data_IF_423974776377
#
_entry.id   IF_423974776377
#
_cell.length_a   1.000
_cell.length_b   1.000
_cell.length_c   1.000
_cell.angle_alpha   90.00
_cell.angle_beta   90.00
_cell.angle_gamma   90.00
#
_symmetry.space_group_name_H-M   'P 1'
#
loop_
_entity.id
_entity.type
_entity.pdbx_description
1 polymer ?
#
# COMPACT_ATOMS: atom_id res chain seq x y z
N UNK A 1 -60.66 -16.00 22.15
CA UNK A 1 -59.12 -15.68 22.21
C UNK A 1 -58.55 -14.93 20.90
N UNK A 2 -58.44 -14.48 21.25
CA UNK A 2 -57.93 -13.16 19.71
C UNK A 2 -56.40 -13.08 19.74
N UNK A 3 -56.03 -13.56 19.07
CA UNK A 3 -54.43 -13.55 18.47
C UNK A 3 -53.95 -12.00 18.16
N UNK A 4 -53.49 -11.19 18.66
CA UNK A 4 -53.17 -9.92 17.96
C UNK A 4 -52.25 -10.10 16.55
N UNK A 5 -52.41 -10.49 15.03
CA UNK A 5 -52.32 -10.21 13.82
C UNK A 5 -51.27 -8.72 13.93
N UNK A 6 -49.93 -9.24 14.15
CA UNK A 6 -49.04 -8.02 14.02
C UNK A 6 -48.74 -8.22 12.22
N UNK A 7 -49.93 -7.40 11.87
CA UNK A 7 -49.55 -6.67 10.17
C UNK A 7 -48.45 -6.07 10.48
N UNK A 8 -47.18 -7.00 9.76
CA UNK A 8 -45.88 -6.06 9.67
C UNK A 8 -46.45 -5.30 8.40
N UNK A 9 -46.91 -3.87 8.44
CA UNK A 9 -46.70 -2.92 7.97
C UNK A 9 -45.71 -2.41 7.52
N UNK A 10 -44.45 -2.95 7.20
CA UNK A 10 -43.34 -2.25 6.67
C UNK A 10 -43.51 -0.84 6.28
N UNK A 11 -43.56 -0.34 7.35
CA UNK A 11 -43.29 1.65 6.75
C UNK A 11 -42.19 1.95 5.79
N UNK A 12 -42.79 2.91 4.80
CA UNK A 12 -41.69 3.26 3.66
C UNK A 12 -40.72 3.27 4.39
N UNK A 13 -40.17 4.12 4.82
CA UNK A 13 -39.11 4.35 5.81
C UNK A 13 -37.92 3.07 6.15
N UNK A 14 -38.85 1.86 7.01
CA UNK A 14 -38.15 0.41 6.73
C UNK A 14 -37.70 0.06 5.46
N UNK A 15 -38.34 0.32 4.24
CA UNK A 15 -38.04 0.13 3.19
C UNK A 15 -36.17 0.60 2.87
N UNK A 16 -36.78 1.86 2.39
CA UNK A 16 -35.44 3.03 2.90
C UNK A 16 -34.09 2.38 3.30
N UNK A 17 -34.61 2.02 4.93
CA UNK A 17 -33.44 1.57 5.88
C UNK A 17 -32.78 0.29 4.99
N UNK A 18 -33.74 -0.63 4.73
CA UNK A 18 -33.22 -1.89 4.20
C UNK A 18 -32.26 -1.44 3.04
N UNK A 19 -32.58 -0.95 1.89
CA UNK A 19 -31.82 -0.46 0.69
C UNK A 19 -30.73 -0.16 1.17
N UNK A 20 -30.77 0.80 1.52
CA UNK A 20 -29.63 1.57 2.16
C UNK A 20 -28.29 0.60 2.78
N UNK A 21 -29.06 -0.36 3.51
CA UNK A 21 -28.23 -1.47 4.04
C UNK A 21 -27.43 -2.15 3.12
N UNK A 22 -28.28 -2.66 2.16
CA UNK A 22 -28.52 -3.19 1.44
C UNK A 22 -27.11 -2.56 0.75
N UNK A 23 -27.22 -1.53 -0.53
CA UNK A 23 -26.28 -0.83 -0.99
C UNK A 23 -25.01 -0.75 -0.13
N UNK A 24 -25.16 -0.21 1.25
CA UNK A 24 -23.73 -0.30 1.75
C UNK A 24 -23.22 -1.48 2.24
N UNK A 25 -23.68 -2.49 2.32
CA UNK A 25 -23.01 -3.98 2.20
C UNK A 25 -22.48 -3.96 0.66
N UNK A 26 -22.90 -3.91 -0.34
CA UNK A 26 -22.35 -4.17 -1.48
C UNK A 26 -21.11 -2.98 -1.81
N UNK A 27 -21.45 -1.77 -1.48
CA UNK A 27 -20.65 -0.99 -1.83
C UNK A 27 -19.11 -1.38 -0.96
N UNK A 28 -19.05 -2.08 0.14
CA UNK A 28 -18.33 -2.33 1.12
C UNK A 28 -17.79 -3.67 0.79
N UNK A 29 -18.59 -4.69 0.57
CA UNK A 29 -18.02 -5.76 -0.30
C UNK A 29 -17.13 -5.41 -1.70
N UNK A 30 -17.67 -4.88 -2.60
CA UNK A 30 -17.15 -4.09 -3.92
C UNK A 30 -15.63 -3.36 -3.54
N UNK A 31 -15.92 -2.53 -2.71
CA UNK A 31 -14.43 -1.70 -2.60
C UNK A 31 -13.49 -3.01 -1.78
N UNK A 32 -14.23 -3.91 -0.82
CA UNK A 32 -12.95 -5.00 0.21
C UNK A 32 -12.34 -5.97 -1.57
N UNK A 33 -13.32 -6.18 -2.89
CA UNK A 33 -12.75 -6.90 -3.61
C UNK A 33 -11.57 -5.83 -4.60
N UNK A 34 -11.66 -4.93 -4.57
CA UNK A 34 -10.70 -4.49 -5.88
C UNK A 34 -9.52 -3.74 -4.97
N UNK A 35 -8.14 -4.71 -5.35
CA UNK A 35 -7.07 -3.63 -4.77
C UNK A 35 -6.52 -2.48 -5.64
N UNK A 36 -5.55 -1.59 -5.15
CA UNK A 36 -4.88 -0.98 -6.22
C UNK A 36 -3.92 -1.63 -7.14
N UNK A 37 -3.76 -3.09 -7.10
CA UNK A 37 -2.91 -3.32 -7.69
C UNK A 37 -3.60 -3.86 -9.14
N UNK A 38 -4.60 -3.53 -9.19
CA UNK A 38 -5.67 -4.02 -11.01
C UNK A 38 -5.25 -2.23 -11.28
N UNK A 39 -4.94 -1.34 -10.49
CA UNK A 39 -4.96 -0.34 -11.42
C UNK A 39 -3.32 0.31 -11.13
N UNK A 40 -2.60 -0.10 -10.69
CA UNK A 40 -1.07 0.09 -10.76
C UNK A 40 -0.57 -1.65 -10.47
N UNK A 41 -0.23 -1.88 -11.93
CA UNK A 41 1.03 -3.36 -11.72
C UNK A 41 1.92 -2.97 -11.58
N UNK A 42 3.09 -3.34 -10.60
CA UNK A 42 4.52 -3.36 -10.36
C UNK A 42 4.85 -4.48 -11.30
N UNK A 43 5.95 -4.26 -12.08
CA UNK A 43 6.52 -5.32 -13.01
C UNK A 43 7.71 -5.17 -12.68
N UNK A 44 8.66 -4.37 -11.80
CA UNK A 44 9.79 -5.03 -11.14
C UNK A 44 10.30 -3.42 -11.06
N UNK A 45 11.24 -3.28 -9.53
CA UNK A 45 11.53 -2.39 -9.17
C UNK A 45 12.88 -2.55 -8.75
N UNK A 46 13.90 -1.68 -8.94
CA UNK A 46 15.68 -1.91 -8.98
C UNK A 46 16.09 -0.73 -7.94
N UNK A 47 16.74 -1.17 -7.18
CA UNK A 47 17.15 -0.03 -6.47
C UNK A 47 19.04 -0.16 -6.38
N UNK A 48 19.28 1.04 -7.26
CA UNK A 48 20.98 1.18 -6.97
C UNK A 48 21.35 2.32 -6.60
N UNK A 49 21.92 2.27 -5.51
CA UNK A 49 22.49 3.51 -4.25
C UNK A 49 21.28 4.14 -3.77
N UNK A 50 20.72 5.31 -4.28
CA UNK A 50 19.80 5.95 -3.84
C UNK A 50 18.47 6.13 -5.30
N UNK A 51 19.08 5.45 -6.58
CA UNK A 51 18.06 5.58 -7.53
C UNK A 51 16.92 4.31 -7.78
N UNK A 52 16.26 4.45 -7.06
CA UNK A 52 14.77 3.61 -7.56
C UNK A 52 14.24 3.74 -9.01
N UNK A 53 14.59 2.67 -9.63
CA UNK A 53 13.68 2.37 -10.94
C UNK A 53 12.42 1.39 -11.06
N UNK A 54 11.28 2.16 -11.27
CA UNK A 54 9.89 1.25 -10.78
C UNK A 54 9.83 1.28 -12.49
N UNK A 55 9.30 0.09 -12.95
CA UNK A 55 8.55 -0.26 -13.93
C UNK A 55 7.53 -0.73 -13.72
N UNK A 56 5.67 -0.36 -13.94
CA UNK A 56 4.87 -0.18 -13.68
C UNK A 56 3.93 -0.63 -15.38
N UNK A 57 2.92 -0.93 -15.21
CA UNK A 57 1.80 -1.03 -15.53
C UNK A 57 0.11 -0.17 -15.73
N UNK A 58 -0.11 0.78 -15.90
CA UNK A 58 -1.44 0.92 -15.70
C UNK A 58 -2.95 0.84 -16.79
N UNK A 59 -3.63 -0.35 -16.28
CA UNK A 59 -4.39 -0.84 -16.94
C UNK A 59 -5.57 -0.01 -17.75
N UNK A 60 -5.85 0.72 -17.11
CA UNK A 60 -6.79 2.04 -16.75
C UNK A 60 -6.18 3.23 -17.01
N UNK A 61 -4.88 3.49 -17.62
CA UNK A 61 -4.74 4.69 -17.81
C UNK A 61 -4.18 5.47 -16.88
N UNK A 62 -4.36 6.87 -16.44
CA UNK A 62 -3.33 7.29 -15.23
C UNK A 62 -4.17 7.45 -14.13
N UNK A 63 -3.66 7.27 -12.84
CA UNK A 63 -4.18 6.94 -11.50
C UNK A 63 -3.51 8.28 -10.91
N UNK A 64 -4.42 8.59 -10.10
CA UNK A 64 -3.78 9.14 -8.38
C UNK A 64 -3.71 8.30 -7.48
N UNK A 65 -2.15 7.91 -7.11
CA UNK A 65 -2.24 7.08 -5.54
C UNK A 65 -1.41 8.18 -5.08
N UNK A 66 -1.72 7.44 -3.36
CA UNK A 66 -0.41 7.64 -2.29
C UNK A 66 0.35 6.80 -2.61
N UNK A 67 1.32 6.80 -1.91
CA UNK A 67 2.56 5.86 -1.38
C UNK A 67 3.42 6.43 -0.57
N UNK A 68 4.12 5.00 -0.01
CA UNK A 68 5.18 5.43 1.02
C UNK A 68 5.89 4.24 1.24
N UNK A 69 7.15 4.31 1.15
CA UNK A 69 7.94 3.33 1.33
C UNK A 69 9.28 3.03 2.64
N UNK A 70 9.62 2.02 2.75
CA UNK A 70 10.02 1.30 4.10
C UNK A 70 11.32 0.68 3.47
N UNK A 71 12.43 1.01 3.97
CA UNK A 71 13.54 -0.48 3.54
C UNK A 71 14.08 -0.81 5.27
N UNK A 72 13.91 -2.14 5.36
CA UNK A 72 14.20 -2.83 6.38
C UNK A 72 15.40 -3.70 6.36
N UNK A 73 16.58 -3.74 7.14
CA UNK A 73 17.99 -4.45 7.03
C UNK A 73 17.66 -6.07 7.10
N UNK A 74 18.20 -6.78 6.36
CA UNK A 74 18.11 -8.61 6.44
C UNK A 74 18.45 -9.00 7.49
N UNK A 75 19.62 -8.86 7.94
CA UNK A 75 20.86 -9.41 8.78
C UNK A 75 20.29 -9.30 10.59
N UNK A 76 18.93 -8.56 10.33
CA UNK A 76 19.07 -8.86 12.13
C UNK A 76 19.68 -7.64 12.76
N UNK A 77 20.19 -6.75 12.28
CA UNK A 77 20.12 -5.23 12.87
C UNK A 77 19.07 -3.86 13.26
N UNK A 78 17.96 -5.11 13.15
CA UNK A 78 16.74 -4.34 13.14
C UNK A 78 16.30 -2.68 13.02
N UNK A 79 17.07 -2.52 11.40
CA UNK A 79 17.06 -0.96 11.76
C UNK A 79 15.80 -0.71 10.35
N UNK A 80 15.14 -0.01 10.90
CA UNK A 80 13.45 -0.22 9.76
C UNK A 80 14.39 1.78 9.58
N UNK A 81 13.76 2.28 7.61
CA UNK A 81 13.87 3.11 7.47
C UNK A 81 12.78 3.87 6.76
N UNK A 82 11.68 4.78 7.36
CA UNK A 82 10.63 4.88 6.77
C UNK A 82 10.28 6.51 6.06
N UNK A 83 10.07 6.00 4.79
CA UNK A 83 9.67 7.57 4.20
C UNK A 83 9.01 8.79 5.05
N UNK A 84 8.61 8.00 6.19
CA UNK A 84 7.44 9.02 6.84
C UNK A 84 5.68 9.10 6.15
N UNK A 85 5.28 10.26 6.38
CA UNK A 85 3.98 10.48 5.88
C UNK A 85 3.59 9.99 3.66
N UNK A 86 2.37 9.85 4.01
CA UNK A 86 1.96 9.28 2.83
C UNK A 86 2.24 10.35 1.99
N UNK A 87 2.93 9.86 0.51
CA UNK A 87 3.35 11.00 -0.59
C UNK A 87 2.42 10.63 -1.41
N UNK A 88 2.04 11.61 -1.48
CA UNK A 88 0.68 11.43 -3.37
C UNK A 88 1.62 12.08 -4.71
N UNK A 89 0.81 11.05 -5.56
CA UNK A 89 1.64 10.90 -6.91
C UNK A 89 0.42 10.97 -7.88
N UNK A 90 0.90 11.26 -9.27
CA UNK A 90 -0.46 10.94 -10.12
C UNK A 90 0.70 10.39 -11.26
N UNK A 91 0.34 8.96 -10.78
CA UNK A 91 0.57 7.45 -12.07
C UNK A 91 0.48 8.04 -13.59
N UNK A 92 0.91 8.30 -14.48
CA UNK A 92 1.17 8.82 -15.51
C UNK A 92 0.95 7.65 -16.55
N UNK A 93 0.32 7.31 -17.61
CA UNK A 93 0.50 6.34 -18.40
C UNK A 93 1.52 6.77 -19.67
N UNK A 94 2.94 6.85 -19.48
CA UNK A 94 3.84 7.16 -20.79
C UNK A 94 4.30 5.78 -21.27
N UNK A 95 4.76 5.91 -22.66
CA UNK A 95 5.79 4.56 -22.96
C UNK A 95 6.65 4.50 -22.75
N UNK A 96 6.27 3.04 -22.25
CA UNK A 96 7.44 1.85 -21.33
C UNK A 96 7.48 2.10 -19.59
N UNK A 97 6.27 3.03 -19.19
CA UNK A 97 5.84 3.36 -17.70
C UNK A 97 7.15 3.03 -16.80
N UNK A 98 8.42 3.50 -17.35
CA UNK A 98 9.06 3.16 -16.48
C UNK A 98 9.31 4.86 -15.80
N UNK A 99 9.74 4.48 -14.15
CA UNK A 99 9.76 6.04 -13.40
C UNK A 99 11.03 5.79 -12.64
N UNK A 100 11.91 6.67 -12.46
CA UNK A 100 13.04 6.82 -12.06
C UNK A 100 12.56 8.00 -11.04
N UNK A 101 13.14 7.63 -9.57
CA UNK A 101 13.41 8.56 -8.59
C UNK A 101 14.26 8.46 -7.15
N UNK A 102 14.82 9.50 -6.93
CA UNK A 102 15.73 9.19 -5.60
C UNK A 102 14.90 9.33 -4.48
N UNK A 103 15.06 8.24 -3.30
CA UNK A 103 14.95 8.33 -1.96
C UNK A 103 15.75 9.21 -1.34
N UNK A 104 14.84 9.70 -0.87
CA UNK A 104 15.28 10.83 -0.01
C UNK A 104 16.51 10.58 1.32
N UNK A 105 16.91 11.52 2.32
CA UNK A 105 17.61 11.32 3.53
C UNK A 105 16.83 10.47 4.16
N UNK A 106 15.86 10.55 4.50
CA UNK A 106 15.23 8.81 4.89
C UNK A 106 15.64 7.73 4.97
N UNK A 107 16.40 7.77 3.85
CA UNK A 107 16.93 6.23 3.51
C UNK A 107 18.38 6.33 3.81
N UNK A 108 19.04 7.27 4.35
CA UNK A 108 20.58 7.38 4.60
C UNK A 108 21.19 6.47 5.13
N UNK A 109 20.91 5.91 6.65
CA UNK A 109 21.64 4.82 7.30
C UNK A 109 21.18 3.62 6.62
N UNK A 110 19.94 3.52 6.64
CA UNK A 110 19.73 1.97 5.80
C UNK A 110 20.73 1.63 4.53
N UNK A 111 20.58 2.61 3.31
CA UNK A 111 21.28 2.88 2.39
C UNK A 111 23.23 3.20 2.54
N UNK A 112 23.27 3.01 3.90
CA UNK A 112 24.95 3.20 4.11
C UNK A 112 25.19 1.97 4.59
N UNK A 113 24.01 1.26 5.92
CA UNK A 113 24.46 -0.06 5.72
C UNK A 113 24.17 -1.11 5.16
N UNK A 114 24.30 -0.82 4.02
CA UNK A 114 24.35 -1.70 2.74
C UNK A 114 23.01 -2.87 2.66
N UNK A 115 23.31 -2.81 1.27
CA UNK A 115 22.28 -4.49 1.04
C UNK A 115 22.96 -5.93 1.90
N UNK A 116 22.28 -7.14 2.38
CA UNK A 116 20.71 -7.13 1.68
C UNK A 116 20.09 -6.80 2.60
N UNK A 117 19.22 -6.07 1.70
CA UNK A 117 17.76 -5.36 2.68
C UNK A 117 16.85 -5.65 1.43
N UNK A 118 15.68 -5.45 2.25
CA UNK A 118 14.74 -5.28 2.08
C UNK A 118 13.50 -3.99 1.96
N UNK A 119 13.18 -3.66 0.47
CA UNK A 119 12.61 -2.42 -0.06
C UNK A 119 10.95 -2.87 0.19
N UNK A 120 10.23 -2.57 0.73
CA UNK A 120 8.31 -2.43 0.87
C UNK A 120 8.58 -1.10 0.81
N UNK A 121 7.24 -1.02 -0.28
CA UNK A 121 6.99 -0.13 -1.26
C UNK A 121 5.02 -0.28 -0.99
N UNK A 122 4.58 0.28 0.19
CA UNK A 122 2.76 0.40 0.05
C UNK A 122 2.28 1.51 -1.12
N UNK A 123 1.04 1.19 -2.12
CA UNK A 123 0.43 1.92 -2.47
C UNK A 123 -1.21 2.24 -2.47
N UNK A 124 -1.18 2.86 -2.80
CA UNK A 124 -3.35 3.08 -2.61
C UNK A 124 -3.96 3.81 -3.40
N UNK A 125 -4.14 3.17 -4.56
CA UNK A 125 -4.97 4.28 -5.57
C UNK A 125 -6.42 5.25 -5.10
N UNK A 126 -6.67 6.53 -5.53
CA UNK A 126 -7.70 7.01 -5.16
C UNK A 126 -7.99 7.32 -5.98
N UNK A 127 -9.63 6.64 -5.70
CA UNK A 127 -10.65 6.92 -6.85
C UNK A 127 -11.26 8.20 -6.91
N UNK A 128 -11.55 8.93 -7.80
CA UNK A 128 -12.08 10.26 -8.17
C UNK A 128 -11.31 10.80 -6.88
N UNK A 129 -9.60 10.97 -6.79
CA UNK A 129 -9.01 11.86 -6.20
C UNK A 129 -9.04 11.70 -4.67
N UNK A 130 -9.95 11.09 -3.79
CA UNK A 130 -10.91 10.80 -2.57
C UNK A 130 -11.06 9.62 -1.83
N UNK A 131 -11.30 8.39 -2.61
CA UNK A 131 -11.75 7.26 -2.15
C UNK A 131 -10.43 6.22 -2.47
N UNK A 132 -9.76 5.96 -1.32
CA UNK A 132 -8.80 4.93 -0.98
C UNK A 132 -9.03 3.76 -1.18
N UNK A 133 -8.79 2.98 -2.33
CA UNK A 133 -8.95 1.65 -2.58
C UNK A 133 -8.27 0.56 -1.45
N UNK A 134 -7.97 -0.36 -1.57
CA UNK A 134 -7.38 -1.40 -0.49
C UNK A 134 -5.98 -0.98 -1.22
N UNK A 135 -5.24 -1.13 -0.51
CA UNK A 135 -3.63 -0.75 -0.14
C UNK A 135 -2.98 -2.20 -0.90
N UNK A 136 -1.83 -1.81 -1.79
CA UNK A 136 -1.22 -2.93 -2.61
C UNK A 136 0.23 -2.73 -1.83
N UNK A 137 1.06 -3.66 -1.78
CA UNK A 137 2.05 -4.28 -0.78
C UNK A 137 2.94 -4.61 -1.69
N UNK A 138 4.45 -3.83 -1.98
CA UNK A 138 5.37 -4.62 -2.87
C UNK A 138 6.82 -4.78 -2.17
N UNK A 139 7.51 -5.83 -1.94
CA UNK A 139 8.60 -6.02 -1.39
C UNK A 139 9.48 -6.75 -2.67
N UNK A 140 10.57 -6.06 -2.55
CA UNK A 140 12.11 -6.20 -3.17
C UNK A 140 13.02 -6.59 -2.23
N UNK A 141 13.67 -7.49 -1.97
CA UNK A 141 15.25 -7.89 -2.06
C UNK A 141 15.91 -7.53 -2.96
N UNK A 142 16.85 -6.59 -2.16
CA UNK A 142 18.03 -6.36 -2.95
C UNK A 142 19.07 -6.76 -2.12
N UNK A 143 19.62 -8.19 -3.07
CA UNK A 143 20.40 -8.77 -3.33
C UNK A 143 22.00 -7.90 -2.62
N UNK A 144 22.89 -8.56 -1.93
CA UNK A 144 24.47 -8.20 -1.65
C UNK A 144 25.02 -8.79 -0.57
N UNK A 145 26.32 -8.61 0.23
CA UNK A 145 27.24 -9.29 0.24
C UNK A 145 27.85 -8.31 1.33
N UNK A 146 26.73 -8.35 2.59
CA UNK A 146 27.74 -7.82 3.76
C UNK A 146 28.55 -8.33 5.03
N UNK A 147 28.73 -7.87 5.74
CA UNK A 147 29.73 -9.00 7.05
C UNK A 147 28.35 -8.58 8.14
N UNK A 148 27.63 -10.16 8.67
CA UNK A 148 26.58 -10.20 9.56
C UNK A 148 27.02 -8.96 11.05
N UNK A 149 26.23 -7.95 10.76
CA UNK A 149 26.38 -6.36 11.74
C UNK A 149 26.32 -6.89 13.03
N UNK A 150 27.25 -6.61 14.32
CA UNK A 150 27.58 -7.21 15.64
C UNK A 150 25.32 -7.00 16.21
N UNK A 151 25.35 -7.70 15.85
CA UNK A 151 23.72 -8.03 16.91
C UNK A 151 23.76 -6.99 18.20
N UNK A 152 22.98 -6.53 17.78
CA UNK A 152 22.65 -5.92 19.25
C UNK A 152 21.73 -6.28 20.38
N UNK A 153 22.38 -7.67 20.83
CA UNK A 153 21.68 -8.17 21.59
C UNK A 153 20.79 -7.00 22.90
N UNK A 154 19.44 -7.41 22.65
CA UNK A 154 19.26 -6.90 23.84
C UNK A 154 19.38 -7.31 24.66
N UNK A 155 19.68 -6.43 26.06
CA UNK A 155 20.21 -6.69 27.04
C UNK A 155 18.80 -6.52 27.51
N UNK A 156 18.22 -7.96 28.62
CA UNK A 156 16.80 -8.16 28.75
C UNK A 156 16.71 -6.98 30.00
N UNK A 157 17.59 -6.62 30.58
CA UNK A 157 17.89 -6.03 31.76
C UNK A 157 18.30 -4.63 32.00
N UNK A 158 17.75 -3.68 31.33
CA UNK A 158 17.37 -2.32 31.78
C UNK A 158 16.16 -1.95 32.06
#
# INVERSE_FOLDING_TARGET
MNRPTHDLRWQFADKMAAVLVVLAVMITALWLAVPSGIFIKTISLDLQDRTVRFVRELPFGTVDARWRSEITLIDGGGFECNSGDWGLATYQAIPGNTVTYHLGAWADDCLEAGPPLYLTTTRQVMLLGVIPLRQDVSVTEIEGNREPGEIFAVDPEG
#
